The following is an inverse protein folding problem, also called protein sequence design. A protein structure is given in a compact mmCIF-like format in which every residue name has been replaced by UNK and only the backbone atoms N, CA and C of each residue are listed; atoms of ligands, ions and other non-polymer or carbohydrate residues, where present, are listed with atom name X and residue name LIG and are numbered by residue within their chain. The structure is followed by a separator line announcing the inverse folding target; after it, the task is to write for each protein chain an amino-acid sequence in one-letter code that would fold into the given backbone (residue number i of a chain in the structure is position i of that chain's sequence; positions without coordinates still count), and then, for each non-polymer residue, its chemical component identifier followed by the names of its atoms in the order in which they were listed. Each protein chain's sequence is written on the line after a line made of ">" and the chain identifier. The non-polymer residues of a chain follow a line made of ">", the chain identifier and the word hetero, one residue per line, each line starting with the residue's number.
data_IF_094816740789
#
_entry.id   IF_094816740789
#
_cell.length_a   1.000
_cell.length_b   1.000
_cell.length_c   1.000
_cell.angle_alpha   90.00
_cell.angle_beta   90.00
_cell.angle_gamma   90.00
#
_symmetry.space_group_name_H-M   'P 1'
#
loop_
_entity.id
_entity.type
_entity.pdbx_description
1 polymer ?
#
# COMPACT_ATOMS: atom_id res chain seq x y z
N UNK A 1 -2.56 -21.30 -14.61
CA UNK A 1 -3.46 -21.04 -16.37
C UNK A 1 -3.52 -19.89 -15.80
N UNK A 2 -3.39 -19.32 -17.30
CA UNK A 2 -3.46 -17.48 -17.77
C UNK A 2 -5.54 -17.84 -17.28
N UNK A 3 -5.81 -17.03 -16.37
CA UNK A 3 -7.01 -16.26 -16.35
C UNK A 3 -7.97 -15.45 -17.72
N UNK A 4 -7.78 -13.83 -17.28
CA UNK A 4 -7.72 -12.62 -17.74
C UNK A 4 -6.64 -11.81 -17.14
N UNK A 5 -6.97 -10.20 -17.82
CA UNK A 5 -5.98 -9.30 -18.08
C UNK A 5 -6.90 -7.77 -17.84
N UNK A 6 -6.64 -7.14 -17.79
CA UNK A 6 -7.22 -5.90 -17.54
C UNK A 6 -6.37 -4.67 -17.18
N UNK A 7 -6.78 -3.75 -18.29
CA UNK A 7 -6.08 -2.45 -17.82
C UNK A 7 -5.49 -2.49 -19.23
N UNK A 8 -4.90 -0.86 -19.58
CA UNK A 8 -3.95 -0.74 -20.35
C UNK A 8 -2.62 0.62 -20.60
N UNK A 9 -1.95 0.41 -21.21
CA UNK A 9 -0.95 1.37 -20.86
C UNK A 9 -1.92 3.10 -21.20
N UNK A 10 -1.91 4.04 -20.09
CA UNK A 10 -2.03 5.72 -19.92
C UNK A 10 -2.37 6.01 -18.78
N UNK A 11 -3.08 7.31 -18.50
CA UNK A 11 -2.90 7.96 -17.24
C UNK A 11 -4.54 7.73 -16.55
N UNK A 12 -5.37 7.66 -17.83
CA UNK A 12 -6.92 7.64 -17.32
C UNK A 12 -7.41 6.32 -16.10
N UNK A 13 -8.51 6.52 -16.00
CA UNK A 13 -9.07 5.19 -15.17
C UNK A 13 -9.17 3.53 -15.74
N UNK A 14 -8.13 2.50 -15.41
CA UNK A 14 -7.99 1.49 -15.69
C UNK A 14 -7.07 1.39 -16.55
N UNK A 15 -6.46 2.74 -16.58
CA UNK A 15 -4.76 2.88 -17.43
C UNK A 15 -3.53 3.04 -16.10
N UNK A 16 -2.85 2.58 -16.67
CA UNK A 16 -1.44 2.89 -15.93
C UNK A 16 0.01 2.65 -17.00
N UNK A 17 1.03 3.66 -16.20
CA UNK A 17 2.17 3.81 -16.60
C UNK A 17 3.07 2.55 -16.05
N UNK A 18 2.88 2.67 -14.68
CA UNK A 18 3.91 1.57 -14.07
C UNK A 18 3.12 0.55 -12.83
N UNK A 19 2.55 -0.22 -13.12
CA UNK A 19 1.98 -0.98 -12.24
C UNK A 19 3.01 -1.61 -11.33
N UNK A 20 3.13 -1.44 -9.93
CA UNK A 20 4.51 -1.41 -9.20
C UNK A 20 4.03 -2.70 -8.29
N UNK A 21 2.76 -2.66 -7.57
CA UNK A 21 2.33 -3.56 -6.37
C UNK A 21 0.52 -3.66 -6.82
N UNK A 22 0.15 -4.21 -5.88
CA UNK A 22 -0.87 -5.11 -5.69
C UNK A 22 -1.75 -5.33 -4.85
N UNK A 23 -2.92 -5.18 -3.78
CA UNK A 23 -3.61 -5.54 -2.84
C UNK A 23 -4.99 -5.79 -2.81
N UNK A 24 -5.42 -6.89 -2.60
CA UNK A 24 -6.83 -7.25 -2.27
C UNK A 24 -7.11 -6.50 -1.16
N UNK A 25 -8.01 -5.75 -1.02
CA UNK A 25 -9.02 -5.26 0.18
C UNK A 25 -10.22 -5.94 0.15
N UNK A 26 -10.89 -5.30 1.51
CA UNK A 26 -12.71 -5.94 1.39
C UNK A 26 -13.43 -6.19 0.57
N UNK A 27 -14.11 -7.28 -0.06
CA UNK A 27 -15.26 -7.60 -0.85
C UNK A 27 -14.78 -7.26 -1.91
N UNK A 28 -13.23 -7.85 -2.33
CA UNK A 28 -12.33 -8.68 -2.99
C UNK A 28 -12.37 -6.93 -4.50
N UNK A 29 -11.92 -6.10 -3.82
CA UNK A 29 -11.76 -4.77 -4.09
C UNK A 29 -10.31 -4.96 -4.66
N UNK A 30 -9.85 -4.65 -5.33
CA UNK A 30 -8.47 -4.80 -6.07
C UNK A 30 -7.92 -2.94 -6.14
N UNK A 31 -6.85 -2.95 -4.91
CA UNK A 31 -6.05 -1.77 -5.34
C UNK A 31 -4.67 -2.25 -5.78
N UNK A 32 -4.53 -0.88 -6.59
CA UNK A 32 -3.23 -1.12 -8.25
C UNK A 32 -2.49 0.16 -7.87
N UNK A 33 -1.40 0.17 -7.67
CA UNK A 33 -0.38 1.15 -7.20
C UNK A 33 0.26 1.11 -8.15
N UNK A 34 0.57 2.21 -8.88
CA UNK A 34 0.99 3.01 -10.19
C UNK A 34 2.25 3.53 -9.62
N UNK A 35 3.14 3.54 -9.45
CA UNK A 35 4.31 4.13 -9.11
C UNK A 35 4.56 5.20 -9.89
N UNK A 36 4.47 5.38 -11.64
CA UNK A 36 5.45 6.37 -12.18
C UNK A 36 4.20 7.57 -12.17
N UNK A 37 2.84 7.39 -11.81
CA UNK A 37 1.92 8.05 -12.05
C UNK A 37 1.31 8.72 -10.59
N UNK A 38 1.93 8.08 -9.33
CA UNK A 38 1.95 8.63 -7.91
C UNK A 38 0.82 8.37 -7.57
N UNK A 39 -0.29 7.06 -8.00
CA UNK A 39 -1.36 6.67 -7.63
C UNK A 39 -1.61 5.28 -7.09
N UNK A 40 -2.54 5.54 -6.84
CA UNK A 40 -3.53 4.07 -6.53
C UNK A 40 -4.94 4.04 -7.25
N UNK A 41 -5.28 3.26 -7.94
CA UNK A 41 -6.38 2.78 -8.33
C UNK A 41 -7.24 1.83 -7.36
N UNK A 42 -8.18 1.75 -7.36
CA UNK A 42 -9.01 0.88 -6.74
C UNK A 42 -10.37 0.71 -7.66
N UNK A 43 -10.46 -1.09 -7.67
CA UNK A 43 -11.27 -1.58 -8.71
C UNK A 43 -12.13 -2.52 -7.91
N UNK A 44 -13.47 -2.18 -8.10
CA UNK A 44 -14.49 -3.02 -7.49
C UNK A 44 -14.31 -4.15 -8.44
N UNK A 45 -14.38 -5.35 -7.76
CA UNK A 45 -14.94 -6.89 -8.59
C UNK A 45 -16.38 -7.14 -8.50
N UNK A 46 -16.66 -7.12 -9.81
CA UNK A 46 -17.93 -7.33 -10.39
C UNK A 46 -18.76 -8.54 -10.65
N UNK A 47 -18.05 -9.51 -10.45
CA UNK A 47 -18.45 -10.74 -10.74
C UNK A 47 -18.45 -11.44 -8.86
N UNK A 48 -19.72 -11.92 -9.68
CA UNK A 48 -20.65 -12.53 -7.32
C UNK A 48 -18.95 -13.58 -7.29
N UNK A 49 -19.32 -13.71 -5.76
CA UNK A 49 -18.04 -14.97 -5.30
C UNK A 49 -19.01 -16.27 -5.68
N UNK A 50 -18.22 -16.93 -6.35
CA UNK A 50 -18.78 -18.06 -6.91
C UNK A 50 -18.78 -18.65 -7.69
N UNK A 51 -19.30 -17.27 -8.62
CA UNK A 51 -19.30 -17.27 -9.98
C UNK A 51 -18.08 -18.22 -11.31
N UNK A 52 -18.87 -19.03 -11.66
CA UNK A 52 -17.51 -19.30 -12.70
C UNK A 52 -17.02 -18.69 -13.97
N UNK A 53 -17.46 -17.49 -13.90
CA UNK A 53 -17.07 -16.09 -14.76
C UNK A 53 -15.97 -15.89 -13.91
N UNK A 54 -14.85 -15.21 -14.70
CA UNK A 54 -13.60 -14.55 -14.32
C UNK A 54 -14.00 -13.22 -13.46
N UNK A 55 -13.51 -12.75 -12.18
CA UNK A 55 -13.61 -11.47 -11.80
C UNK A 55 -13.65 -10.48 -12.95
N UNK A 56 -14.03 -9.88 -13.11
CA UNK A 56 -13.91 -8.46 -13.73
C UNK A 56 -14.04 -7.54 -12.85
N UNK A 57 -13.29 -6.90 -12.92
CA UNK A 57 -13.20 -5.09 -11.81
C UNK A 57 -13.55 -3.55 -12.67
N UNK A 58 -14.43 -3.02 -11.88
CA UNK A 58 -14.25 -1.76 -12.47
C UNK A 58 -13.96 -0.40 -11.61
N UNK A 59 -13.16 0.48 -12.33
CA UNK A 59 -13.05 1.05 -11.81
C UNK A 59 -13.47 2.56 -10.71
N UNK A 60 -13.49 2.39 -9.81
CA UNK A 60 -13.96 2.88 -8.39
C UNK A 60 -13.77 4.09 -7.81
N UNK A 61 -12.38 4.45 -7.58
CA UNK A 61 -12.32 5.29 -7.28
C UNK A 61 -9.83 5.89 -7.54
N UNK A 62 -9.75 6.94 -7.53
CA UNK A 62 -8.10 7.04 -8.05
C UNK A 62 -7.96 7.82 -6.48
N UNK A 63 -7.08 7.36 -5.59
CA UNK A 63 -6.01 7.86 -4.46
C UNK A 63 -4.55 8.50 -5.27
N UNK A 64 -4.70 10.24 -4.90
CA UNK A 64 -3.55 10.60 -5.07
C UNK A 64 -2.76 11.44 -4.21
N UNK A 65 -2.09 12.31 -4.32
CA UNK A 65 -1.32 12.72 -3.03
C UNK A 65 -0.12 12.28 -2.43
N UNK A 66 0.58 11.26 -3.16
CA UNK A 66 1.17 10.39 -2.86
C UNK A 66 2.48 10.97 -3.38
N UNK A 67 4.15 10.59 -2.72
CA UNK A 67 5.51 11.04 -3.53
C UNK A 67 5.88 10.02 -4.19
N UNK A 68 6.28 9.25 -4.29
CA UNK A 68 6.94 7.69 -4.90
C UNK A 68 6.43 6.64 -4.34
N UNK A 69 5.35 5.89 -4.45
CA UNK A 69 4.54 4.94 -3.56
C UNK A 69 5.26 3.54 -4.29
N UNK A 70 5.97 2.49 -3.65
CA UNK A 70 6.44 1.83 -3.83
C UNK A 70 5.54 0.42 -3.65
N UNK A 71 4.83 0.46 -2.60
CA UNK A 71 4.06 -0.93 -1.89
C UNK A 71 2.90 -0.43 -0.93
N UNK A 72 1.82 -1.26 -1.26
CA UNK A 72 0.28 -1.45 -0.77
C UNK A 72 0.43 -2.68 0.06
N UNK A 73 -0.39 -2.32 1.52
CA UNK A 73 -1.04 -3.56 2.40
C UNK A 73 -2.03 -3.09 2.75
N UNK A 74 -3.34 -3.99 2.29
CA UNK A 74 -4.11 -3.62 3.06
C UNK A 74 -5.02 -4.38 3.57
N UNK A 75 -5.72 -3.62 4.65
CA UNK A 75 -6.61 -4.18 5.52
C UNK A 75 -8.44 -3.96 5.77
N UNK A 76 -9.36 -4.06 6.84
CA UNK A 76 -10.27 -4.24 6.94
C UNK A 76 -11.07 -2.59 7.29
N UNK A 77 -10.20 -2.06 7.03
CA UNK A 77 -10.55 -0.68 7.65
C UNK A 77 -9.52 0.53 7.21
N UNK A 78 -8.10 -0.11 6.56
CA UNK A 78 -7.13 1.07 5.99
C UNK A 78 -6.30 0.63 5.29
N UNK A 79 -5.20 1.48 4.55
CA UNK A 79 -4.04 1.05 3.10
C UNK A 79 -2.89 1.28 4.32
N UNK A 80 -1.74 0.63 3.73
CA UNK A 80 -0.35 1.50 4.28
C UNK A 80 0.18 1.37 2.83
N UNK A 81 0.81 2.20 2.71
CA UNK A 81 1.65 2.83 1.77
C UNK A 81 3.54 2.77 2.00
N UNK A 82 4.30 2.57 1.27
CA UNK A 82 5.41 2.58 1.52
C UNK A 82 5.65 4.00 0.27
N UNK A 83 6.44 5.26 0.85
CA UNK A 83 6.23 6.25 -0.24
C UNK A 83 7.92 7.05 -0.03
N UNK A 84 7.90 7.18 -0.80
CA UNK A 84 10.02 7.68 -1.48
C UNK A 84 9.84 8.63 -1.58
N UNK A 85 10.74 9.57 -0.75
CA UNK A 85 10.95 10.68 -1.14
C UNK A 85 10.63 12.13 -0.17
N UNK A 86 10.83 11.66 0.86
CA UNK A 86 11.73 11.39 2.20
C UNK A 86 10.71 9.41 2.53
N UNK A 87 11.72 9.18 2.84
CA UNK A 87 11.31 7.64 2.73
C UNK A 87 10.23 7.82 3.72
N UNK A 88 8.64 7.44 4.05
CA UNK A 88 7.50 7.21 4.83
C UNK A 88 7.01 6.26 4.81
N UNK A 89 5.99 6.27 5.57
CA UNK A 89 4.98 4.82 5.61
C UNK A 89 3.73 5.89 5.64
N UNK A 90 2.85 5.65 4.59
CA UNK A 90 1.63 6.23 4.66
C UNK A 90 0.32 5.58 4.91
N UNK A 91 -0.26 6.39 6.07
CA UNK A 91 -1.65 5.63 6.44
C UNK A 91 -3.15 6.19 5.59
N UNK A 92 -3.73 5.55 5.08
CA UNK A 92 -4.82 5.94 4.48
C UNK A 92 -6.18 5.33 4.53
N UNK A 93 -7.21 5.82 4.72
CA UNK A 93 -8.40 5.37 4.54
C UNK A 93 -9.05 4.07 3.93
N UNK A 94 -9.94 3.44 3.50
CA UNK A 94 -9.80 2.73 2.44
C UNK A 94 -11.17 3.78 1.14
N UNK A 95 -11.27 5.43 1.68
CA UNK A 95 -11.48 5.98 0.74
C UNK A 95 -10.33 7.09 0.25
N UNK A 96 -9.37 6.83 0.32
CA UNK A 96 -8.17 6.89 -0.29
C UNK A 96 -7.56 8.53 0.87
N UNK A 97 -8.90 8.81 1.59
CA UNK A 97 -8.01 10.18 3.03
C UNK A 97 -6.78 9.64 3.99
N UNK A 98 -6.07 10.64 3.76
CA UNK A 98 -4.79 10.35 4.84
C UNK A 98 -5.15 10.07 5.86
N UNK A 99 -4.63 9.22 6.74
CA UNK A 99 -5.04 9.06 7.82
C UNK A 99 -3.82 9.79 8.58
N UNK A 100 -2.85 8.82 8.42
CA UNK A 100 -1.43 9.55 9.23
C UNK A 100 -0.33 8.90 8.11
N UNK A 101 1.24 9.43 8.70
CA UNK A 101 2.19 9.55 7.84
C UNK A 101 3.35 9.44 8.96
N UNK A 102 4.31 8.25 8.65
CA UNK A 102 5.53 8.74 9.54
C UNK A 102 6.92 8.33 8.69
N UNK A 103 7.56 9.55 8.91
CA UNK A 103 8.74 9.61 8.21
C UNK A 103 9.65 9.12 9.06
N UNK A 104 10.12 7.92 8.13
CA UNK A 104 11.73 7.28 8.84
C UNK A 104 12.89 8.12 8.92
N UNK A 105 13.55 7.71 9.70
CA UNK A 105 14.75 8.02 9.48
C UNK A 105 15.54 8.01 8.82
N UNK A 106 16.33 9.14 8.59
CA UNK A 106 17.11 9.06 6.88
C UNK A 106 18.54 9.24 7.23
N UNK A 107 18.88 9.48 8.56
CA UNK A 107 20.11 9.66 8.70
C UNK A 107 20.32 8.51 10.46
N UNK A 108 21.94 8.11 10.37
CA UNK A 108 22.07 7.43 11.58
C UNK A 108 21.96 5.95 11.39
N UNK A 109 22.18 5.11 12.58
CA UNK A 109 22.68 3.79 12.18
C UNK A 109 21.23 2.61 12.13
N UNK A 110 20.42 3.62 12.16
CA UNK A 110 18.49 2.90 11.75
C UNK A 110 18.12 4.01 10.75
N UNK A 111 18.98 4.14 10.06
CA UNK A 111 17.81 5.06 8.69
C UNK A 111 17.69 4.26 7.82
N UNK A 112 16.95 4.73 7.14
CA UNK A 112 16.63 4.33 5.96
C UNK A 112 16.51 5.33 4.40
N UNK A 113 17.05 3.98 3.26
CA UNK A 113 17.14 4.72 2.05
C UNK A 113 16.16 4.45 1.20
N UNK A 114 15.24 3.63 1.11
CA UNK A 114 14.42 3.14 0.43
C UNK A 114 13.70 2.01 0.99
N UNK A 115 12.56 2.11 1.76
CA UNK A 115 11.65 1.43 1.94
C UNK A 115 10.46 0.61 1.47
N UNK A 116 10.94 -0.87 -0.05
CA UNK A 116 10.75 -0.79 -0.74
C UNK A 116 9.71 -1.78 -0.50
N UNK A 117 9.30 -2.58 0.31
CA UNK A 117 8.03 -3.41 0.55
C UNK A 117 7.62 -3.16 1.72
N UNK A 118 6.39 -3.90 2.20
CA UNK A 118 6.02 -3.59 3.88
C UNK A 118 5.28 -5.28 4.01
N UNK A 119 5.02 -5.70 5.13
CA UNK A 119 4.74 -7.03 5.58
C UNK A 119 4.04 -7.08 7.11
N UNK A 120 3.69 -7.71 7.53
CA UNK A 120 2.74 -7.77 8.75
C UNK A 120 2.77 -8.81 9.69
N UNK A 121 3.04 -9.14 10.64
CA UNK A 121 2.60 -10.38 11.87
C UNK A 121 1.99 -10.21 12.56
N UNK A 122 1.53 -11.32 13.12
CA UNK A 122 0.33 -11.15 13.84
C UNK A 122 -0.07 -10.57 14.86
N UNK A 123 0.92 -10.29 15.33
CA UNK A 123 1.36 -9.26 15.93
C UNK A 123 1.44 -8.44 16.08
N UNK A 124 0.95 -8.05 14.88
CA UNK A 124 0.63 -6.23 14.09
C UNK A 124 2.27 -5.60 14.10
N UNK A 125 3.51 -6.40 14.72
CA UNK A 125 4.56 -5.57 13.97
C UNK A 125 4.30 -5.57 12.18
N UNK A 126 5.25 -4.28 11.73
CA UNK A 126 5.44 -4.21 10.53
C UNK A 126 7.19 -4.48 10.26
N UNK A 127 6.91 -5.08 8.64
CA UNK A 127 8.44 -5.46 8.22
C UNK A 127 8.71 -5.02 7.16
N UNK A 128 9.85 -3.97 7.31
CA UNK A 128 10.23 -3.33 5.59
C UNK A 128 11.01 -3.70 4.96
N UNK A 129 11.44 -3.73 3.96
CA UNK A 129 12.86 -4.33 3.19
C UNK A 129 13.48 -3.16 2.68
N UNK A 130 14.56 -2.62 3.38
CA UNK A 130 15.73 -1.61 2.47
C UNK A 130 15.68 -2.08 1.36
N UNK A 131 16.00 -1.89 0.19
CA UNK A 131 16.24 -2.86 -0.53
C UNK A 131 17.73 -2.02 -0.89
N UNK A 132 17.77 -0.37 -0.48
CA UNK A 132 19.23 -0.14 -1.20
C UNK A 132 20.15 0.03 0.02
N UNK A 133 19.64 -0.33 1.51
CA UNK A 133 20.93 -0.84 2.19
C UNK A 133 20.95 -2.19 2.39
N UNK A 134 20.49 -2.84 1.59
CA UNK A 134 20.55 -4.42 2.12
C UNK A 134 20.03 -5.04 3.07
N UNK A 135 19.43 -4.41 3.42
CA UNK A 135 18.77 -5.41 4.87
C UNK A 135 17.55 -5.21 5.20
N UNK A 136 16.60 -6.10 6.09
CA UNK A 136 15.10 -5.51 6.48
C UNK A 136 15.08 -4.71 7.70
N UNK A 137 14.35 -4.48 8.55
CA UNK A 137 13.94 -3.73 9.64
C UNK A 137 12.42 -4.53 10.17
N UNK A 138 12.48 -4.24 11.34
CA UNK A 138 11.17 -5.06 12.55
C UNK A 138 11.12 -3.50 13.06
N UNK A 139 9.61 -2.81 12.99
CA UNK A 139 8.98 -1.62 13.40
C UNK A 139 7.72 -2.26 14.34
N UNK A 140 8.24 -2.41 15.82
CA UNK A 140 7.02 -2.73 16.68
C UNK A 140 6.22 -1.60 17.45
N UNK A 141 5.14 -2.03 17.43
CA UNK A 141 4.23 -0.54 18.13
C UNK A 141 4.34 -0.85 19.69
N UNK A 142 4.75 0.70 19.92
CA UNK A 142 5.22 1.07 21.02
C UNK A 142 3.54 1.65 22.05
N UNK A 143 2.98 1.44 22.56
CA UNK A 143 2.00 1.14 24.00
C UNK A 143 2.25 2.61 24.82
N UNK A 144 3.21 3.60 24.59
CA UNK A 144 4.14 4.25 25.64
C UNK A 144 4.47 5.32 24.58
N UNK A 145 4.42 5.41 23.42
CA UNK A 145 4.60 6.07 22.58
C UNK A 145 3.59 7.28 22.08
N UNK A 146 3.91 8.57 22.06
CA UNK A 146 3.29 9.46 21.37
C UNK A 146 2.71 8.98 19.96
N UNK A 147 1.26 8.72 20.09
CA UNK A 147 0.23 8.37 18.55
C UNK A 147 0.74 9.27 17.18
N UNK A 148 1.35 10.78 17.45
CA UNK A 148 2.11 10.82 16.55
C UNK A 148 3.25 10.89 16.09
N UNK A 149 4.28 9.99 17.12
CA UNK A 149 5.20 9.52 16.59
C UNK A 149 5.25 8.45 16.47
N UNK A 150 4.21 7.38 16.84
CA UNK A 150 4.32 6.24 16.33
C UNK A 150 3.94 5.09 14.69
N UNK A 151 4.05 4.57 14.62
CA UNK A 151 2.96 3.92 13.71
C UNK A 151 1.79 3.50 13.55
N UNK A 152 0.45 4.44 14.71
CA UNK A 152 -0.55 4.17 14.32
C UNK A 152 -0.96 3.30 15.38
N UNK A 153 -2.17 3.20 16.04
CA UNK A 153 -2.68 1.68 16.22
C UNK A 153 -1.94 0.48 15.38
N UNK A 154 -1.91 -0.83 16.43
CA UNK A 154 -1.16 -1.69 15.32
C UNK A 154 -1.96 -2.64 14.81
N UNK A 155 -1.64 -2.60 13.14
CA UNK A 155 -2.76 -3.19 12.39
C UNK A 155 -2.92 -4.60 12.87
N UNK A 156 -4.04 -4.46 12.92
CA UNK A 156 -4.63 -6.27 13.34
C UNK A 156 -5.14 -6.39 12.11
N UNK A 157 -4.89 -7.81 12.05
CA UNK A 157 -5.35 -8.46 10.45
C UNK A 157 -6.65 -8.66 10.59
#
# INVERSE_FOLDING_TARGET
>A
KYLSEFGETGDGPGQFASVHALAMGPGGNLFVLDRDLLRIQNFRQTAAPGSRDYPTYEHEATWADLGMPLDILVSEDSAWVTDLNPPKIVQLNLDGTRRYTWNLPVEGPHRWIEMHSLSVDSDGNLYGTDNQAGRPQKLTPRSDADPELILGQPYVP
#
